data_IF_878111201111
#
_entry.id   IF_878111201111
#
_cell.length_a   1.000
_cell.length_b   1.000
_cell.length_c   1.000
_cell.angle_alpha   90.00
_cell.angle_beta   90.00
_cell.angle_gamma   90.00
#
_symmetry.space_group_name_H-M   'P 1'
#
loop_
_entity.id
_entity.type
_entity.pdbx_description
1 polymer ?
#
# COMPACT_ATOMS: atom_id res chain seq x y z
N UNK A 1 0.97 22.99 -8.15
CA UNK A 1 1.32 21.35 -7.47
C UNK A 1 0.28 20.79 -7.11
N UNK A 2 -0.33 19.26 -7.15
CA UNK A 2 -0.94 18.90 -6.80
C UNK A 2 -0.99 18.65 -5.14
N UNK A 3 -2.08 18.80 -4.93
CA UNK A 3 -2.37 18.31 -3.08
C UNK A 3 -2.06 16.98 -3.24
N UNK A 4 -1.57 16.95 -2.04
CA UNK A 4 -0.52 15.60 -1.55
C UNK A 4 -1.77 15.16 -0.48
N UNK A 5 -1.95 13.38 -0.92
CA UNK A 5 -2.76 12.39 -0.42
C UNK A 5 -2.17 12.04 0.73
N UNK A 6 -0.96 12.30 1.16
CA UNK A 6 -0.33 11.94 1.94
C UNK A 6 0.65 12.60 2.28
N UNK A 7 1.31 12.96 3.77
CA UNK A 7 2.24 13.83 3.77
C UNK A 7 2.65 13.37 5.00
N UNK A 8 4.12 12.70 5.52
CA UNK A 8 4.97 12.62 6.17
C UNK A 8 6.23 13.44 6.69
N UNK A 9 5.95 13.87 7.89
CA UNK A 9 7.75 14.67 8.09
C UNK A 9 8.49 14.05 9.16
N UNK A 10 9.64 13.82 8.86
CA UNK A 10 10.74 13.90 9.99
C UNK A 10 9.83 12.21 11.61
N UNK A 11 9.28 11.47 10.74
CA UNK A 11 8.85 10.43 11.34
C UNK A 11 9.32 9.20 12.26
N UNK A 12 9.44 8.91 13.64
CA UNK A 12 10.44 7.84 13.84
C UNK A 12 9.27 7.55 14.62
N UNK A 13 9.30 6.33 15.21
CA UNK A 13 8.84 5.42 15.72
C UNK A 13 9.93 4.43 16.37
N UNK A 14 9.57 3.80 17.49
CA UNK A 14 10.57 3.20 18.31
C UNK A 14 9.58 1.94 18.86
N UNK A 15 9.99 0.81 18.84
CA UNK A 15 9.23 -0.29 19.82
C UNK A 15 10.48 -1.25 20.66
N UNK A 16 10.84 -0.49 22.18
CA UNK A 16 11.75 -0.71 22.62
C UNK A 16 12.70 -0.25 22.36
N UNK A 17 13.83 -1.31 22.54
CA UNK A 17 15.19 -0.81 21.76
C UNK A 17 15.31 -0.78 20.25
N UNK A 18 14.17 -1.09 19.49
CA UNK A 18 14.20 -1.45 18.09
C UNK A 18 13.75 0.21 17.57
N UNK A 19 14.58 0.50 16.57
CA UNK A 19 13.77 1.56 15.91
C UNK A 19 13.54 1.44 14.42
N UNK A 20 12.21 1.32 14.63
CA UNK A 20 11.12 0.66 13.61
C UNK A 20 11.32 1.92 12.30
N UNK A 21 11.31 3.56 12.36
CA UNK A 21 11.13 4.42 11.87
C UNK A 21 11.90 5.44 12.17
N UNK A 22 12.76 6.21 11.73
CA UNK A 22 13.94 6.93 11.86
C UNK A 22 13.71 8.05 10.90
N UNK A 23 13.00 9.11 11.44
CA UNK A 23 13.10 10.43 10.53
C UNK A 23 12.67 10.54 9.14
N UNK A 24 12.09 9.26 9.13
CA UNK A 24 10.85 9.16 7.70
C UNK A 24 10.07 10.51 7.02
N UNK A 25 10.40 11.21 6.35
CA UNK A 25 9.76 12.21 5.39
C UNK A 25 9.40 11.50 3.95
N UNK A 26 8.18 11.80 3.83
CA UNK A 26 7.60 10.98 2.37
C UNK A 26 6.34 12.33 1.93
N UNK A 27 6.60 12.85 0.73
CA UNK A 27 5.21 13.15 0.43
C UNK A 27 4.44 12.53 -1.44
N UNK A 28 3.22 12.15 -1.49
CA UNK A 28 2.41 11.44 -1.98
C UNK A 28 1.81 12.20 -2.64
N UNK A 29 1.62 12.66 -3.98
CA UNK A 29 0.77 13.28 -4.38
C UNK A 29 -0.49 12.82 -4.90
N UNK A 30 -1.42 13.03 -5.67
CA UNK A 30 -2.50 12.18 -5.80
C UNK A 30 -2.56 11.61 -7.56
N UNK A 31 -3.29 10.51 -7.44
CA UNK A 31 -3.36 10.00 -8.96
C UNK A 31 -2.51 9.20 -9.58
N UNK A 32 -1.22 8.47 -8.69
CA UNK A 32 -0.49 7.68 -9.22
C UNK A 32 -0.69 6.28 -8.45
N UNK A 33 0.50 5.70 -9.09
CA UNK A 33 0.69 4.16 -8.02
C UNK A 33 2.05 4.36 -7.19
N UNK A 34 2.49 4.36 -6.08
CA UNK A 34 3.68 4.66 -5.17
C UNK A 34 3.54 2.90 -4.85
N UNK A 35 4.96 2.49 -5.28
CA UNK A 35 5.31 1.18 -4.37
C UNK A 35 6.57 1.44 -3.22
N UNK A 36 6.21 0.97 -2.23
CA UNK A 36 7.03 1.43 -1.00
C UNK A 36 7.39 -0.25 -0.88
N UNK A 37 9.11 0.10 -1.50
CA UNK A 37 9.69 -1.46 -1.46
C UNK A 37 10.89 -1.40 -0.09
N UNK A 38 11.36 -3.02 0.33
CA UNK A 38 12.44 -3.34 1.11
C UNK A 38 11.67 -4.15 2.29
N UNK A 39 13.45 -4.83 2.58
CA UNK A 39 13.44 -6.25 3.31
C UNK A 39 12.21 -6.25 4.11
N UNK A 40 11.97 -7.51 4.41
CA UNK A 40 11.08 -7.67 5.45
C UNK A 40 11.63 -7.18 6.69
N UNK A 41 10.60 -6.57 7.60
CA UNK A 41 11.35 -5.53 8.77
C UNK A 41 11.75 -4.28 8.53
N UNK A 42 11.70 -3.76 7.16
CA UNK A 42 12.64 -2.68 7.06
C UNK A 42 11.67 -1.41 7.43
N UNK A 43 10.50 -1.95 8.20
CA UNK A 43 9.56 -0.74 8.35
C UNK A 43 8.39 -0.19 7.42
N UNK A 44 8.21 -1.09 6.24
CA UNK A 44 6.58 -0.93 5.81
C UNK A 44 5.44 -0.66 6.69
N UNK A 45 5.35 -2.08 7.12
CA UNK A 45 3.79 -1.88 7.63
C UNK A 45 3.95 -0.76 8.88
N UNK A 46 4.86 -0.89 9.64
CA UNK A 46 4.86 0.17 10.60
C UNK A 46 4.59 1.57 9.92
N UNK A 47 5.29 2.04 8.39
CA UNK A 47 4.83 3.61 8.25
C UNK A 47 3.26 3.20 7.64
N UNK A 48 2.91 2.36 7.00
CA UNK A 48 1.58 1.51 6.66
C UNK A 48 0.21 2.11 7.92
N UNK A 49 0.76 1.38 9.11
CA UNK A 49 -0.01 1.15 10.17
C UNK A 49 -0.13 3.03 10.88
N UNK A 50 0.97 3.76 10.96
CA UNK A 50 0.91 4.90 11.01
C UNK A 50 0.17 6.01 9.80
N UNK A 51 0.06 5.45 8.94
CA UNK A 51 -0.50 6.23 7.68
C UNK A 51 -2.47 6.20 7.95
N UNK A 52 -2.51 4.95 8.84
CA UNK A 52 -3.97 4.27 9.19
C UNK A 52 -4.30 4.70 10.21
N UNK A 53 -3.77 5.76 10.95
CA UNK A 53 -4.00 5.94 12.19
C UNK A 53 -4.01 5.22 13.71
N UNK A 54 -3.58 3.88 12.75
CA UNK A 54 -3.31 2.53 13.90
C UNK A 54 -2.53 2.54 14.78
N UNK A 55 -1.46 3.95 14.98
CA UNK A 55 0.03 4.27 15.28
C UNK A 55 -0.06 5.73 15.41
N UNK A 56 0.34 6.21 16.80
CA UNK A 56 0.57 7.66 17.10
C UNK A 56 2.07 7.84 16.48
N UNK A 57 2.09 9.01 16.26
CA UNK A 57 3.77 9.18 15.76
C UNK A 57 4.29 10.16 17.54
N UNK A 58 5.77 9.08 17.89
CA UNK A 58 6.43 9.07 18.70
C UNK A 58 6.94 11.10 18.73
N UNK A 59 7.73 11.12 17.22
CA UNK A 59 8.12 12.34 16.50
C UNK A 59 7.87 12.30 15.37
N UNK A 60 7.87 13.41 15.02
CA UNK A 60 7.20 14.10 13.23
C UNK A 60 5.73 14.06 13.23
N UNK A 61 5.05 14.01 11.98
CA UNK A 61 3.97 14.02 12.17
C UNK A 61 3.67 13.61 10.66
N UNK A 62 1.91 12.80 10.48
CA UNK A 62 1.33 12.27 9.40
C UNK A 62 0.12 13.09 8.99
N UNK A 63 -0.59 13.22 7.94
CA UNK A 63 -1.50 13.68 7.15
C UNK A 63 -1.54 12.44 5.94
N UNK A 64 -2.94 12.36 6.12
CA UNK A 64 -4.04 12.10 5.06
C UNK A 64 -4.97 12.74 4.71
N UNK A 65 -5.34 13.10 3.43
CA UNK A 65 -6.12 14.22 3.05
C UNK A 65 -5.62 15.30 3.68
N UNK A 66 -4.63 15.80 4.40
CA UNK A 66 -4.40 16.77 4.88
C UNK A 66 -4.86 16.69 6.92
N UNK A 67 -5.69 15.47 6.82
CA UNK A 67 -5.86 15.12 8.56
C UNK A 67 -5.18 14.57 8.94
N UNK A 68 -4.92 14.76 10.51
CA UNK A 68 -4.00 13.59 11.00
C UNK A 68 -5.32 12.68 11.32
N UNK A 69 -4.28 11.25 10.83
CA UNK A 69 -5.23 10.21 11.04
C UNK A 69 -5.96 9.56 12.40
N UNK A 70 -4.95 10.10 13.62
CA UNK A 70 -4.94 9.48 14.67
C UNK A 70 -6.37 10.19 15.16
N UNK A 71 -6.43 11.54 14.88
CA UNK A 71 -7.44 12.54 15.50
C UNK A 71 -8.73 12.27 14.79
N UNK A 72 -8.41 12.34 13.85
CA UNK A 72 -9.99 12.31 12.71
C UNK A 72 -9.58 11.02 11.85
N UNK A 73 -9.87 9.93 12.73
CA UNK A 73 -10.19 8.70 11.62
C UNK A 73 -11.18 8.40 10.84
N UNK A 74 -12.02 8.87 11.29
CA UNK A 74 -13.39 8.33 10.24
C UNK A 74 -13.22 9.37 9.13
N UNK A 75 -12.78 10.89 9.34
CA UNK A 75 -12.42 11.45 8.11
C UNK A 75 -11.65 10.73 7.20
N UNK A 76 -10.45 10.33 7.60
CA UNK A 76 -9.76 9.03 6.49
C UNK A 76 -10.07 7.88 6.19
N UNK A 77 -10.42 7.28 7.34
CA UNK A 77 -10.76 5.87 7.13
C UNK A 77 -12.25 5.55 5.99
N UNK A 78 -13.02 7.05 5.64
CA UNK A 78 -14.13 6.56 4.91
C UNK A 78 -13.91 6.79 3.38
N UNK A 79 -12.38 7.61 3.39
CA UNK A 79 -12.16 7.84 1.67
C UNK A 79 -10.64 6.52 2.01
N UNK A 80 -10.06 5.67 2.76
CA UNK A 80 -9.05 5.11 2.50
C UNK A 80 -9.47 3.31 2.35
N UNK A 81 -9.40 2.73 1.14
CA UNK A 81 -9.39 1.25 1.41
C UNK A 81 -8.12 0.50 1.87
N UNK A 82 -8.37 -0.60 2.87
CA UNK A 82 -6.59 -1.26 3.01
C UNK A 82 -7.00 -2.90 2.82
N UNK A 83 -6.21 -3.09 2.64
CA UNK A 83 -5.62 -4.74 2.23
C UNK A 83 -4.63 -4.66 3.22
N UNK A 84 -4.80 -5.84 4.52
CA UNK A 84 -3.48 -6.27 5.01
C UNK A 84 -3.08 -7.61 4.58
N UNK A 85 -1.98 -8.10 4.54
CA UNK A 85 -0.73 -8.77 4.55
C UNK A 85 -1.77 -10.49 4.85
N UNK A 86 -1.81 -10.15 6.08
CA UNK A 86 -2.59 -11.33 7.02
C UNK A 86 -3.89 -11.34 6.37
N UNK A 87 -4.82 -10.43 5.54
CA UNK A 87 -6.00 -10.71 5.07
C UNK A 87 -6.99 -10.86 6.32
N UNK A 88 -7.24 -10.81 7.27
CA UNK A 88 -7.90 -10.89 8.56
C UNK A 88 -8.98 -10.62 8.18
N UNK A 89 -10.22 -11.30 7.49
CA UNK A 89 -11.09 -11.24 7.35
C UNK A 89 -12.39 -12.03 8.38
N UNK A 90 -13.67 -11.94 8.91
CA UNK A 90 -14.15 -12.92 9.68
C UNK A 90 -14.53 -13.92 8.88
N UNK A 91 -13.79 -14.70 9.39
CA UNK A 91 -13.60 -16.04 8.91
C UNK A 91 -15.12 -17.22 8.74
N UNK A 92 -16.08 -16.52 10.62
CA UNK A 92 -17.11 -16.99 10.48
C UNK A 92 -18.57 -16.29 9.78
N UNK A 93 -17.75 -15.08 9.10
CA UNK A 93 -18.77 -14.84 7.99
C UNK A 93 -18.77 -15.52 6.25
N UNK A 94 -20.07 -15.73 5.89
CA UNK A 94 -20.04 -16.00 4.23
C UNK A 94 -19.52 -14.56 3.69
N UNK A 95 -19.70 -14.72 1.91
CA UNK A 95 -18.90 -13.69 1.29
C UNK A 95 -19.79 -12.40 1.05
N UNK A 96 -21.38 -13.13 1.26
CA UNK A 96 -22.20 -11.96 1.22
C UNK A 96 -22.61 -11.57 2.30
N UNK A 97 -22.57 -11.68 3.54
CA UNK A 97 -22.42 -11.19 4.75
C UNK A 97 -21.36 -10.71 5.34
N UNK A 98 -20.11 -10.36 4.53
CA UNK A 98 -18.71 -10.05 4.26
C UNK A 98 -18.88 -8.79 4.08
N UNK A 99 -19.63 -8.82 2.55
CA UNK A 99 -20.34 -7.38 1.98
C UNK A 99 -21.26 -6.92 2.35
N UNK A 100 -22.22 -7.29 3.11
CA UNK A 100 -23.40 -6.59 4.02
C UNK A 100 -22.87 -6.31 4.88
N UNK A 101 -21.90 -6.31 5.61
CA UNK A 101 -21.61 -6.02 6.71
C UNK A 101 -20.71 -4.32 6.65
N UNK A 102 -19.69 -5.02 5.86
CA UNK A 102 -18.56 -3.76 5.13
C UNK A 102 -19.64 -2.67 4.74
N UNK A 103 -20.54 -3.01 3.81
CA UNK A 103 -21.33 -1.79 3.11
C UNK A 103 -21.86 -1.01 4.51
N UNK A 104 -22.55 -1.54 5.51
CA UNK A 104 -23.15 -0.70 6.70
C UNK A 104 -22.47 0.58 6.95
N UNK A 105 -20.94 0.46 7.16
CA UNK A 105 -20.14 1.31 7.58
C UNK A 105 -19.55 2.23 5.85
N UNK A 106 -19.64 2.48 5.30
CA UNK A 106 -19.96 3.30 4.07
C UNK A 106 -20.94 3.71 3.39
N UNK A 107 -21.28 4.90 3.63
CA UNK A 107 -22.51 5.80 2.90
C UNK A 107 -22.60 5.79 1.36
N UNK A 108 -20.94 5.48 0.49
CA UNK A 108 -20.82 5.64 -0.74
C UNK A 108 -20.08 4.31 -1.22
N UNK A 109 -20.56 2.98 -0.26
CA UNK A 109 -20.74 1.98 -1.45
C UNK A 109 -21.53 1.64 -2.30
N UNK A 110 -20.75 1.42 -3.22
CA UNK A 110 -21.68 0.98 -4.84
C UNK A 110 -21.59 -0.59 -5.18
N UNK A 111 -22.86 -0.67 -4.88
CA UNK A 111 -23.24 -2.20 -4.82
C UNK A 111 -23.21 -2.69 -6.42
N UNK A 112 -23.09 -1.73 -7.49
CA UNK A 112 -22.89 -2.64 -8.66
C UNK A 112 -21.73 -2.99 -9.12
N UNK A 113 -20.59 -2.01 -8.19
CA UNK A 113 -19.20 -2.28 -8.52
C UNK A 113 -18.74 -3.54 -7.65
N UNK A 114 -19.82 -3.63 -6.71
CA UNK A 114 -19.21 -4.60 -5.57
C UNK A 114 -19.63 -6.45 -5.98
N UNK A 115 -21.03 -6.26 -6.70
CA UNK A 115 -21.25 -7.11 -7.93
C UNK A 115 -20.43 -7.14 -8.92
N UNK A 116 -19.75 -6.12 -9.60
CA UNK A 116 -18.61 -6.82 -10.76
C UNK A 116 -17.53 -7.41 -10.18
N UNK A 117 -17.36 -6.38 -8.94
CA UNK A 117 -15.96 -7.18 -8.32
C UNK A 117 -16.21 -8.87 -7.62
N UNK A 118 -17.43 -9.30 -7.67
CA UNK A 118 -17.26 -10.31 -6.98
C UNK A 118 -17.53 -11.35 -8.22
N UNK A 119 -18.07 -10.90 -9.49
CA UNK A 119 -18.10 -11.70 -10.31
C UNK A 119 -16.63 -11.85 -10.96
N UNK A 120 -15.85 -11.06 -11.24
CA UNK A 120 -14.64 -10.55 -12.07
C UNK A 120 -13.36 -11.48 -10.69
N UNK A 121 -13.74 -11.34 -9.87
CA UNK A 121 -12.82 -12.42 -8.80
C UNK A 121 -13.64 -13.72 -8.12
N UNK A 122 -14.19 -14.13 -8.84
CA UNK A 122 -15.28 -15.69 -8.96
C UNK A 122 -15.15 -16.06 -7.22
N UNK A 123 -15.85 -14.94 -6.65
CA UNK A 123 -16.45 -15.28 -5.65
C UNK A 123 -17.60 -15.85 -5.00
N UNK A 124 -17.55 -17.07 -4.67
CA UNK A 124 -19.25 -17.74 -4.15
C UNK A 124 -19.35 -16.73 -3.07
N UNK A 125 -21.38 -16.53 -3.41
CA UNK A 125 -21.71 -15.81 -2.31
C UNK A 125 -21.91 -16.51 -0.57
N UNK A 126 -22.09 -17.49 -0.95
CA UNK A 126 -22.67 -18.34 -0.43
C UNK A 126 -21.12 -18.95 0.68
N UNK A 127 -20.18 -19.08 0.71
CA UNK A 127 -18.77 -19.73 0.58
C UNK A 127 -18.42 -18.77 2.19
N UNK A 128 -18.08 -19.57 3.21
CA UNK A 128 -17.38 -19.28 4.29
C UNK A 128 -16.37 -18.93 4.13
N UNK A 129 -16.09 -17.59 4.47
CA UNK A 129 -14.36 -16.65 4.36
C UNK A 129 -13.64 -17.76 5.54
N UNK A 130 -13.73 -18.61 6.51
CA UNK A 130 -12.98 -19.60 6.93
C UNK A 130 -12.23 -20.21 5.65
N UNK A 131 -13.25 -20.91 4.96
CA UNK A 131 -12.82 -21.63 3.95
C UNK A 131 -12.13 -21.51 2.51
N UNK A 132 -12.15 -20.01 2.52
CA UNK A 132 -11.59 -19.31 1.15
C UNK A 132 -9.82 -20.05 0.98
N UNK A 133 -9.36 -20.46 0.27
CA UNK A 133 -7.52 -20.39 -0.36
C UNK A 133 -7.02 -18.85 0.10
N UNK A 134 -6.44 -18.74 0.00
CA UNK A 134 -5.34 -17.45 0.33
C UNK A 134 -5.84 -16.77 -0.18
N UNK A 135 -5.42 -16.85 -1.23
CA UNK A 135 -5.84 -16.19 -2.96
C UNK A 135 -7.11 -15.33 -2.99
N UNK A 136 -7.84 -16.29 -2.39
CA UNK A 136 -9.75 -16.28 -2.25
C UNK A 136 -10.11 -15.17 -1.23
N UNK A 137 -9.01 -15.21 -0.36
CA UNK A 137 -9.09 -14.62 0.83
C UNK A 137 -8.48 -13.11 0.55
N UNK A 138 -7.29 -12.78 -0.30
CA UNK A 138 -6.92 -11.55 -0.97
C UNK A 138 -7.66 -11.00 -1.78
N UNK A 139 -9.16 -11.46 -2.79
CA UNK A 139 -9.51 -11.15 -3.23
C UNK A 139 -11.20 -10.58 -2.64
N UNK A 140 -11.51 -11.46 -1.70
CA UNK A 140 -12.07 -10.76 -1.12
C UNK A 140 -12.54 -9.71 -0.08
N UNK A 141 -10.98 -9.60 0.51
CA UNK A 141 -10.28 -8.52 0.86
C UNK A 141 -10.35 -7.20 -0.19
N UNK A 142 -9.81 -7.34 -1.26
CA UNK A 142 -9.72 -6.34 -2.51
C UNK A 142 -11.26 -5.85 -2.47
N UNK A 143 -12.17 -6.98 -2.25
CA UNK A 143 -13.48 -6.33 -3.02
C UNK A 143 -13.99 -5.40 -2.13
N UNK A 144 -14.03 -6.04 -0.63
CA UNK A 144 -14.46 -4.88 0.50
C UNK A 144 -13.69 -3.21 0.50
N UNK A 145 -12.53 -3.63 0.09
CA UNK A 145 -11.55 -2.10 0.28
C UNK A 145 -12.05 -1.64 -0.91
N UNK A 146 -12.31 -1.71 -2.00
CA UNK A 146 -12.49 -1.28 -3.53
C UNK A 146 -14.18 -0.50 -3.56
N UNK A 147 -15.07 -1.17 -3.07
CA UNK A 147 -16.22 -1.09 -3.25
C UNK A 147 -17.29 -0.15 -3.04
N UNK A 148 -16.52 0.72 -1.81
CA UNK A 148 -16.56 1.86 -1.64
C UNK A 148 -16.22 3.21 -2.60
N UNK A 149 -15.23 3.11 -3.65
CA UNK A 149 -14.52 3.85 -4.12
C UNK A 149 -13.50 4.70 -3.17
N UNK A 150 -12.66 4.16 -2.70
CA UNK A 150 -12.10 5.01 -2.12
C UNK A 150 -11.07 5.82 -2.92
N UNK A 151 -10.83 7.04 -2.17
CA UNK A 151 -9.39 8.09 -2.51
C UNK A 151 -8.13 7.34 -2.95
N UNK A 152 -7.87 6.59 -1.58
CA UNK A 152 -7.15 6.15 -1.55
C UNK A 152 -6.82 4.59 -1.25
N UNK A 153 -6.24 3.74 -2.18
CA UNK A 153 -6.12 2.46 -1.85
C UNK A 153 -4.21 2.22 -1.00
N UNK A 154 -4.72 1.52 -0.12
CA UNK A 154 -3.22 1.16 0.48
C UNK A 154 -3.62 -0.57 1.27
N UNK A 155 -2.57 -0.86 0.32
CA UNK A 155 -2.37 -2.33 0.03
C UNK A 155 -0.89 -2.84 0.84
N UNK A 156 -0.74 -4.07 1.94
CA UNK A 156 0.50 -4.23 2.83
C UNK A 156 0.90 -6.00 2.12
N UNK A 157 1.48 -5.55 1.54
CA UNK A 157 2.19 -6.63 0.97
C UNK A 157 0.80 -8.18 -0.15
N UNK A 158 0.12 -6.97 -0.64
CA UNK A 158 -1.14 -7.37 -1.29
C UNK A 158 -1.22 -9.13 -2.08
N UNK A 159 0.31 -9.25 -2.57
CA UNK A 159 0.67 -10.53 -3.29
C UNK A 159 1.58 -11.45 -2.23
N UNK A 160 1.98 -11.22 -1.28
CA UNK A 160 2.90 -12.24 -0.27
C UNK A 160 2.41 -13.70 -0.24
N UNK A 161 3.24 -14.39 -0.63
CA UNK A 161 2.88 -15.96 -0.80
C UNK A 161 1.18 -16.32 -1.87
N UNK A 162 1.04 -15.50 -2.43
CA UNK A 162 0.11 -16.16 -3.23
C UNK A 162 1.04 -16.67 -4.56
N UNK A 163 -0.11 -17.82 -5.35
CA UNK A 163 0.46 -18.05 -6.42
C UNK A 163 0.47 -16.69 -7.69
N UNK A 164 1.06 -17.34 -9.25
CA UNK A 164 1.51 -16.11 -9.99
C UNK A 164 0.24 -16.13 -10.58
N UNK A 165 -0.69 -16.59 -10.22
CA UNK A 165 -2.25 -16.35 -11.16
C UNK A 165 -3.01 -15.04 -10.45
N UNK A 166 -3.11 -15.33 -9.21
CA UNK A 166 -3.69 -14.33 -7.91
C UNK A 166 -3.24 -13.48 -7.28
N UNK A 167 -1.36 -13.19 -8.06
CA UNK A 167 -0.49 -12.35 -8.02
C UNK A 167 -0.84 -10.96 -9.17
N UNK A 168 -1.21 -11.60 -9.96
CA UNK A 168 -1.30 -11.04 -11.51
C UNK A 168 -3.15 -10.64 -11.42
N UNK A 169 -3.63 -10.90 -10.74
CA UNK A 169 -5.27 -10.36 -10.69
C UNK A 169 -4.86 -9.06 -9.77
N UNK A 170 -4.35 -9.53 -8.81
CA UNK A 170 -4.13 -8.31 -7.76
C UNK A 170 -3.34 -6.82 -8.26
N UNK A 171 -2.73 -7.37 -9.05
CA UNK A 171 -2.06 -6.17 -10.10
C UNK A 171 -2.83 -5.45 -10.76
N UNK A 172 -3.26 -6.67 -11.56
CA UNK A 172 -4.15 -6.06 -12.49
C UNK A 172 -5.46 -5.09 -12.13
N UNK A 173 -6.12 -5.58 -10.81
CA UNK A 173 -6.69 -4.55 -10.02
C UNK A 173 -6.12 -3.13 -9.68
N UNK A 174 -4.90 -3.35 -9.31
CA UNK A 174 -4.28 -1.99 -8.82
C UNK A 174 -4.20 -1.11 -9.92
N UNK A 175 -4.37 -1.39 -11.12
CA UNK A 175 -3.48 -0.56 -12.74
C UNK A 175 -5.09 -0.31 -12.86
N UNK A 176 -6.14 -1.05 -12.92
CA UNK A 176 -7.73 -0.26 -13.40
C UNK A 176 -8.29 0.47 -12.25
N UNK A 177 -8.13 0.35 -10.97
CA UNK A 177 -8.02 1.44 -9.81
C UNK A 177 -7.56 2.92 -10.09
N UNK A 178 -6.76 2.86 -11.35
CA UNK A 178 -5.50 4.22 -11.30
C UNK A 178 -6.35 4.31 -12.67
N UNK A 179 -6.42 3.71 -13.56
CA UNK A 179 -6.63 4.02 -15.38
C UNK A 179 -8.37 4.30 -15.51
N UNK A 180 -8.77 3.80 -14.70
CA UNK A 180 -10.48 4.58 -14.87
C UNK A 180 -10.42 5.47 -14.10
N UNK A 181 -10.12 5.93 -13.31
CA UNK A 181 -10.81 6.06 -11.58
C UNK A 181 -10.18 7.85 -11.49
N UNK A 182 -8.88 7.20 -11.78
CA UNK A 182 -7.54 8.40 -11.33
C UNK A 182 -7.37 8.58 -9.71
N UNK A 183 -7.90 7.31 -8.95
CA UNK A 183 -7.41 7.07 -7.57
C UNK A 183 -5.64 6.99 -7.63
N UNK A 184 -5.49 6.93 -6.20
CA UNK A 184 -4.18 6.83 -5.65
C UNK A 184 -3.85 5.75 -5.19
N UNK A 185 -2.76 4.93 -5.33
CA UNK A 185 -2.60 3.67 -4.71
C UNK A 185 -1.32 3.48 -3.94
N UNK A 186 -0.93 3.34 -2.66
CA UNK A 186 0.29 2.87 -2.22
C UNK A 186 -0.29 0.99 -2.05
N UNK A 187 1.14 0.76 -2.57
CA UNK A 187 0.85 -0.80 -2.05
C UNK A 187 2.53 -0.76 -1.70
N UNK A 188 2.74 -2.12 -0.63
CA UNK A 188 3.95 -2.36 -0.15
C UNK A 188 4.36 -3.55 -0.86
N UNK A 189 5.87 -4.10 -0.92
CA UNK A 189 6.21 -5.17 -1.48
C UNK A 189 7.63 -5.38 -1.42
N UNK A 190 8.33 -6.96 -1.17
CA UNK A 190 10.15 -6.64 -0.80
C UNK A 190 9.92 -7.62 -1.91
N UNK A 191 9.10 -7.97 -3.46
CA UNK A 191 9.46 -7.98 -4.64
C UNK A 191 9.39 -7.22 -5.57
N UNK A 192 11.26 -6.31 -5.82
CA UNK A 192 10.67 -5.06 -6.85
C UNK A 192 10.36 -5.08 -8.14
N UNK A 193 10.43 -6.51 -8.49
CA UNK A 193 9.97 -6.94 -9.97
C UNK A 193 8.59 -6.61 -10.12
N UNK A 194 7.47 -6.83 -8.99
CA UNK A 194 6.42 -6.70 -8.80
C UNK A 194 6.19 -5.13 -9.30
N UNK A 195 7.22 -4.46 -8.26
CA UNK A 195 6.66 -2.62 -8.02
C UNK A 195 6.98 -2.36 -9.55
N UNK A 196 8.21 -2.58 -10.23
CA UNK A 196 8.66 -2.44 -11.40
C UNK A 196 7.51 -2.37 -12.53
N UNK A 197 6.34 -2.92 -12.28
CA UNK A 197 5.07 -3.76 -13.79
C UNK A 197 4.21 -2.53 -13.46
N UNK A 198 3.87 -1.98 -11.99
CA UNK A 198 2.75 -1.26 -11.86
C UNK A 198 3.09 -0.09 -11.29
N UNK A 199 4.20 0.68 -10.63
CA UNK A 199 4.57 1.29 -10.21
C UNK A 199 4.96 3.03 -10.87
N UNK A 200 4.17 3.55 -10.97
CA UNK A 200 4.98 5.33 -11.19
C UNK A 200 6.07 5.91 -10.11
N UNK A 201 5.41 5.78 -9.10
CA UNK A 201 6.60 5.95 -8.15
C UNK A 201 7.35 4.77 -7.16
N UNK A 202 8.35 5.24 -6.86
CA UNK A 202 9.54 3.80 -6.10
C UNK A 202 9.20 4.69 -4.81
N UNK A 203 8.97 4.34 -3.91
CA UNK A 203 9.69 4.46 -2.19
C UNK A 203 10.39 3.13 -1.46
N UNK A 204 12.04 3.69 -1.32
CA UNK A 204 12.84 2.21 -1.23
C UNK A 204 13.01 3.02 0.49
N UNK A 205 12.75 1.78 1.78
CA UNK A 205 13.15 1.68 2.67
C UNK A 205 13.66 0.78 3.54
N UNK A 206 14.67 1.59 3.68
CA UNK A 206 15.80 0.13 4.62
C UNK A 206 16.29 0.48 6.21
N UNK A 207 16.31 -0.54 7.13
CA UNK A 207 16.34 -0.55 8.13
C UNK A 207 15.71 1.34 8.94
N UNK A 208 14.41 1.10 8.61
CA UNK A 208 13.41 2.55 9.42
C UNK A 208 13.77 3.28 8.70
N UNK A 209 14.73 4.21 7.51
CA UNK A 209 14.87 4.89 6.58
C UNK A 209 14.81 5.41 5.25
N UNK A 210 14.03 5.87 4.61
CA UNK A 210 13.98 6.28 3.23
C UNK A 210 15.48 5.95 2.35
N UNK A 211 15.72 5.21 1.72
CA UNK A 211 16.96 5.52 1.09
C UNK A 211 16.75 6.51 -0.71
N UNK A 212 15.42 6.26 -0.87
CA UNK A 212 15.17 6.50 -2.26
C UNK A 212 13.86 6.70 -2.72
N UNK A 213 13.22 8.77 -3.10
CA UNK A 213 11.74 8.56 -2.97
C UNK A 213 11.82 9.35 -4.52
N UNK A 214 11.50 8.49 -5.48
CA UNK A 214 11.15 9.60 -6.74
C UNK A 214 10.21 8.50 -7.56
N UNK A 215 9.63 9.18 -9.11
CA UNK A 215 9.50 8.48 -10.33
C UNK A 215 10.35 7.35 -10.71
N UNK A 216 9.75 6.10 -11.11
CA UNK A 216 10.28 5.31 -11.59
C UNK A 216 11.32 5.29 -12.55
N UNK A 217 11.10 6.37 -13.42
CA UNK A 217 11.67 6.54 -14.41
C UNK A 217 12.84 7.34 -14.20
N UNK A 218 12.93 8.39 -13.22
CA UNK A 218 14.19 9.12 -13.13
C UNK A 218 15.01 8.59 -11.94
N UNK A 219 14.73 7.53 -11.33
CA UNK A 219 15.36 5.99 -10.53
C UNK A 219 16.26 5.70 -11.42
N UNK A 220 15.55 4.59 -12.53
CA UNK A 220 16.21 4.44 -13.82
C UNK A 220 17.24 4.99 -14.38
N UNK A 221 16.91 6.48 -14.67
CA UNK A 221 18.12 7.14 -15.18
C UNK A 221 18.48 7.56 -14.57
N UNK A 222 18.58 8.22 -13.24
CA UNK A 222 19.95 8.45 -12.19
C UNK A 222 20.72 7.38 -12.13
N UNK A 223 20.57 6.40 -12.34
CA UNK A 223 21.59 4.67 -12.17
C UNK A 223 21.38 4.02 -13.40
N UNK A 224 21.94 4.63 -14.28
CA UNK A 224 22.45 4.64 -15.71
C UNK A 224 23.47 3.97 -15.74
N UNK A 225 24.17 2.89 -16.51
CA UNK A 225 26.21 2.29 -16.33
C UNK A 225 26.01 2.52 -17.67
N UNK A 226 26.21 3.57 -18.65
CA UNK A 226 26.54 3.52 -20.13
C UNK A 226 25.26 3.01 -20.64
N UNK A 227 24.93 2.20 -21.47
CA UNK A 227 23.73 2.06 -22.11
C UNK A 227 23.45 1.27 -21.43
N UNK A 228 23.49 0.85 -19.64
CA UNK A 228 22.25 -0.22 -19.72
C UNK A 228 21.40 0.75 -18.12
N UNK A 229 20.29 -0.09 -18.36
CA UNK A 229 19.71 0.73 -17.45
C UNK A 229 19.93 -0.40 -15.86
N UNK A 230 20.22 -0.14 -14.86
CA UNK A 230 19.80 -1.14 -13.65
C UNK A 230 18.04 -1.78 -13.40
N UNK A 231 18.80 -2.74 -12.76
CA UNK A 231 16.96 -3.14 -12.63
C UNK A 231 17.05 -2.50 -10.85
N UNK A 232 15.63 -2.37 -10.46
CA UNK A 232 15.45 -1.66 -9.23
C UNK A 232 15.86 -2.58 -7.94
N UNK A 233 16.02 -4.09 -8.04
CA UNK A 233 17.34 -5.36 -7.27
C UNK A 233 18.53 -4.54 -7.30
N UNK A 234 19.42 -4.33 -8.80
CA UNK A 234 20.51 -3.65 -8.61
C UNK A 234 21.00 -2.06 -7.83
N UNK A 235 19.53 -1.51 -8.27
CA UNK A 235 19.84 -0.01 -7.70
C UNK A 235 19.83 0.13 -6.44
N UNK A 236 18.79 -0.98 -5.35
CA UNK A 236 18.77 -1.42 -4.05
C UNK A 236 19.92 -1.76 -3.15
N UNK A 237 20.42 -2.93 -3.62
CA UNK A 237 21.74 -3.67 -3.71
C UNK A 237 22.67 -2.49 -3.30
N UNK A 238 22.83 -1.63 -4.63
CA UNK A 238 23.83 -0.47 -4.44
C UNK A 238 23.66 0.56 -3.76
N UNK A 239 21.93 1.03 -3.05
CA UNK A 239 21.93 1.86 -1.88
C UNK A 239 21.99 1.09 -0.80
N UNK A 240 22.06 -0.02 -0.40
CA UNK A 240 21.77 -0.69 1.02
C UNK A 240 23.26 -0.40 0.73
N UNK A 241 24.15 -1.35 0.33
CA UNK A 241 25.64 -1.05 0.38
C UNK A 241 26.53 -0.19 0.30
N UNK A 242 25.69 0.85 0.37
CA UNK A 242 26.88 2.28 0.27
C UNK A 242 26.17 3.30 1.93
N UNK A 243 27.02 3.31 2.75
CA UNK A 243 26.83 4.38 3.56
C UNK A 243 26.06 5.30 3.91
N UNK A 244 24.91 5.35 4.08
CA UNK A 244 24.26 6.60 4.54
C UNK A 244 25.32 7.96 4.56
N UNK A 245 25.37 9.07 3.43
CA UNK A 245 25.90 10.18 3.91
C UNK A 245 24.99 10.86 5.07
N UNK A 246 25.40 11.03 5.85
CA UNK A 246 24.41 12.25 7.37
C UNK A 246 24.16 13.54 6.32
N UNK A 247 23.30 14.10 6.38
CA UNK A 247 22.77 15.43 5.98
C UNK A 247 23.94 16.26 6.13
N UNK A 248 24.26 16.74 5.94
CA UNK A 248 25.14 18.38 6.35
C UNK A 248 26.61 17.98 7.04
N UNK A 249 27.80 17.66 6.26
CA UNK A 249 28.67 17.94 6.01
C UNK A 249 29.46 18.93 4.92
#
# INVERSE_FOLDING_TARGET
>A
MSEAVIEISDLTRRFGATTALDAVSLSLPRGAVYGLVGANGAGKTTLIRHILGLLRAQAGSVRVFGRDPVADPVGVLSRLGYLSEDNDLPGWMRVDELIRYTRAFYPAWDDAYAEELQKTFALEPSAKVRSLSKGQKARAGLLVALAYRPELLVLDEPSSGLDPIVRRDILGAIIRTIADEGRTVLFSSHLLQEVEQVADHVTMIHAGRILVSARLDEIRESHRVGDRVLSLDEIFVARVGTPLRAPGA
#
